data_IF_170933155706
#
_entry.id   IF_170933155706
#
_cell.length_a   1.000
_cell.length_b   1.000
_cell.length_c   1.000
_cell.angle_alpha   90.00
_cell.angle_beta   90.00
_cell.angle_gamma   90.00
#
_symmetry.space_group_name_H-M   'P 1'
#
loop_
_entity.id
_entity.type
_entity.pdbx_description
1 polymer ?
#
# COMPACT_ATOMS: atom_id res chain seq x y z
N UNK A 1 -79.10 4.36 8.15
CA UNK A 1 -78.81 5.42 9.44
C UNK A 1 -77.72 4.32 9.68
N UNK A 2 -76.71 4.28 9.75
CA UNK A 2 -75.25 3.51 9.48
C UNK A 2 -74.80 3.40 10.55
N UNK A 3 -74.73 2.46 11.60
CA UNK A 3 -73.83 2.06 12.79
C UNK A 3 -72.66 1.82 11.96
N UNK A 4 -71.67 2.46 12.27
CA UNK A 4 -70.08 2.23 12.18
C UNK A 4 -69.42 1.63 13.33
N UNK A 5 -69.47 0.41 13.18
CA UNK A 5 -69.15 -0.09 14.08
C UNK A 5 -67.45 -0.17 13.99
N UNK A 6 -66.81 0.57 15.26
CA UNK A 6 -65.00 1.02 15.12
C UNK A 6 -64.70 -0.37 16.11
N UNK A 7 -63.93 -1.02 15.52
CA UNK A 7 -63.11 -2.38 16.17
C UNK A 7 -62.06 -1.98 16.92
N UNK A 8 -62.51 -1.78 18.30
CA UNK A 8 -61.31 -1.29 19.44
C UNK A 8 -60.24 -2.40 19.08
N UNK A 9 -59.40 -2.53 18.53
CA UNK A 9 -58.03 -3.43 17.97
C UNK A 9 -56.93 -3.05 19.33
N UNK A 10 -57.31 -3.50 20.82
CA UNK A 10 -56.79 -3.67 21.91
C UNK A 10 -55.18 -4.30 21.40
N UNK A 11 -53.87 -3.38 21.21
CA UNK A 11 -53.19 -3.88 21.03
C UNK A 11 -52.04 -4.35 21.97
N UNK A 12 -52.46 -5.34 22.59
CA UNK A 12 -51.78 -6.09 23.54
C UNK A 12 -50.38 -6.33 23.20
N UNK A 13 -49.51 -4.80 23.88
CA UNK A 13 -47.47 -5.07 23.56
C UNK A 13 -47.56 -6.23 24.57
N UNK A 14 -47.29 -7.32 24.04
CA UNK A 14 -46.38 -8.41 25.59
C UNK A 14 -45.23 -7.89 25.63
N UNK A 15 -45.15 -7.55 26.97
CA UNK A 15 -44.30 -6.70 27.88
C UNK A 15 -43.16 -7.78 27.97
N UNK A 16 -43.04 -8.46 27.48
CA UNK A 16 -41.99 -9.79 27.93
C UNK A 16 -41.28 -9.52 26.12
N UNK A 17 -41.42 -9.30 25.35
CA UNK A 17 -40.77 -8.45 23.88
C UNK A 17 -40.17 -7.22 24.00
N UNK A 18 -40.93 -6.01 25.34
CA UNK A 18 -40.40 -5.02 25.53
C UNK A 18 -39.24 -4.99 26.51
N UNK A 19 -38.66 -6.02 27.28
CA UNK A 19 -37.63 -6.30 28.17
C UNK A 19 -36.67 -6.63 27.18
N UNK A 20 -37.21 -7.88 27.12
CA UNK A 20 -36.29 -8.51 25.69
C UNK A 20 -35.89 -7.52 25.13
N UNK A 21 -36.10 -5.97 24.96
CA UNK A 21 -35.07 -5.52 24.07
C UNK A 21 -34.16 -4.25 25.31
N UNK A 22 -34.82 -4.58 26.34
CA UNK A 22 -34.42 -3.90 27.04
C UNK A 22 -32.38 -4.18 27.76
N UNK A 23 -32.23 -5.38 27.35
CA UNK A 23 -30.64 -6.23 27.62
C UNK A 23 -29.81 -6.21 26.09
N UNK A 24 -30.80 -5.70 24.95
CA UNK A 24 -29.64 -5.70 23.58
C UNK A 24 -28.18 -4.94 24.00
N UNK A 25 -27.37 -6.12 24.22
CA UNK A 25 -26.55 -5.58 24.27
C UNK A 25 -25.79 -5.50 22.84
N UNK A 26 -24.70 -4.07 22.33
CA UNK A 26 -24.37 -4.40 21.17
C UNK A 26 -23.86 -5.62 20.11
N UNK A 27 -23.98 -6.27 19.18
CA UNK A 27 -23.22 -7.05 18.49
C UNK A 27 -22.57 -6.80 17.78
N UNK A 28 -21.16 -7.31 17.67
CA UNK A 28 -20.33 -7.25 16.62
C UNK A 28 -20.26 -7.93 15.13
N UNK A 29 -20.15 -7.19 15.01
CA UNK A 29 -20.07 -7.97 13.37
C UNK A 29 -19.30 -7.82 12.70
N UNK A 30 -19.05 -8.68 11.10
CA UNK A 30 -18.17 -8.79 9.84
C UNK A 30 -18.75 -8.14 9.24
N UNK A 31 -18.28 -6.78 8.35
CA UNK A 31 -19.14 -6.39 7.27
C UNK A 31 -18.35 -6.88 6.00
N UNK A 32 -19.07 -6.60 5.01
CA UNK A 32 -18.56 -6.96 3.34
C UNK A 32 -17.50 -5.63 3.12
N UNK A 33 -16.22 -6.30 2.67
CA UNK A 33 -15.69 -5.25 2.63
C UNK A 33 -15.60 -4.47 0.88
N UNK A 34 -15.83 -3.44 1.06
CA UNK A 34 -15.11 -2.55 -0.45
C UNK A 34 -14.67 -3.43 -1.84
N UNK A 35 -14.59 -3.15 -2.64
CA UNK A 35 -14.07 -4.21 -3.38
C UNK A 35 -12.26 -3.61 -3.60
N UNK A 36 -12.20 -2.58 -3.07
CA UNK A 36 -10.99 -1.58 -3.20
C UNK A 36 -10.21 -2.40 -2.74
N UNK A 37 -10.60 -2.92 -1.29
CA UNK A 37 -9.58 -3.48 0.09
C UNK A 37 -8.89 -4.38 -0.92
N UNK A 38 -9.05 -5.57 -1.49
CA UNK A 38 -8.59 -6.96 -2.84
C UNK A 38 -7.66 -6.15 -3.12
N UNK A 39 -7.08 -4.65 -3.17
CA UNK A 39 -6.13 -4.04 -4.22
C UNK A 39 -5.31 -3.44 -3.13
N UNK A 40 -5.42 -3.70 -1.80
CA UNK A 40 -4.48 -3.51 -0.64
C UNK A 40 -4.21 -4.60 0.17
N UNK A 41 -2.54 -4.62 0.53
CA UNK A 41 -2.40 -5.18 1.21
C UNK A 41 -2.44 -5.65 2.73
N UNK A 42 -2.14 -6.67 3.49
CA UNK A 42 -3.02 -7.59 4.93
C UNK A 42 -2.19 -6.23 5.86
N UNK A 43 -0.64 -6.15 5.39
CA UNK A 43 0.19 -5.40 6.12
C UNK A 43 0.17 -3.99 6.42
N UNK A 44 0.05 -3.10 5.24
CA UNK A 44 -0.74 -1.94 4.91
C UNK A 44 -1.93 -1.63 5.81
N UNK A 45 -2.94 -2.58 5.82
CA UNK A 45 -4.34 -2.26 6.68
C UNK A 45 -3.78 -2.81 7.92
N UNK A 46 -3.46 -3.87 8.06
CA UNK A 46 -2.76 -3.82 10.21
C UNK A 46 -2.14 -2.84 10.80
N UNK A 47 -1.22 -2.19 9.84
CA UNK A 47 -0.45 -1.27 10.31
C UNK A 47 -1.73 0.01 10.66
N UNK A 48 -2.59 0.80 9.74
CA UNK A 48 -3.34 1.57 9.29
C UNK A 48 -4.63 1.67 10.86
N UNK A 49 -4.72 0.01 10.88
CA UNK A 49 -5.70 0.14 11.55
C UNK A 49 -5.55 0.04 13.11
N UNK A 50 -4.24 -0.43 13.26
CA UNK A 50 -4.04 -0.52 14.62
C UNK A 50 -3.30 1.25 14.98
N UNK A 51 -3.00 2.06 14.02
CA UNK A 51 -2.71 3.33 13.94
C UNK A 51 -3.58 4.45 14.41
N UNK A 52 -5.36 4.09 13.98
CA UNK A 52 -5.56 4.71 13.19
C UNK A 52 -6.14 5.90 13.90
N UNK A 53 -6.17 5.73 15.64
CA UNK A 53 -5.99 6.86 16.51
C UNK A 53 -5.27 7.65 16.59
N UNK A 54 -3.81 7.63 15.67
CA UNK A 54 -2.84 8.41 16.00
C UNK A 54 -2.50 9.23 14.43
N UNK A 55 -2.83 10.22 14.24
CA UNK A 55 -2.83 10.90 13.30
C UNK A 55 -1.11 11.46 12.56
N UNK A 56 -0.52 11.55 13.76
CA UNK A 56 1.14 11.69 13.41
C UNK A 56 1.57 10.59 12.78
N UNK A 57 0.82 9.49 12.67
CA UNK A 57 1.72 8.15 11.65
C UNK A 57 1.12 8.29 10.43
N UNK A 58 -0.30 9.04 9.75
CA UNK A 58 -0.46 8.90 8.69
C UNK A 58 0.47 9.88 7.76
N UNK A 59 1.78 10.93 8.14
CA UNK A 59 2.48 11.20 7.82
C UNK A 59 3.96 10.39 7.51
N UNK A 60 4.14 9.30 7.97
CA UNK A 60 5.19 8.47 7.74
C UNK A 60 5.72 8.34 6.27
N UNK A 61 6.79 7.85 6.05
CA UNK A 61 7.18 7.44 4.37
C UNK A 61 6.09 6.18 3.76
N UNK A 62 5.72 5.03 5.01
CA UNK A 62 5.08 4.09 4.80
C UNK A 62 3.79 4.65 4.37
N UNK A 63 3.38 5.58 4.70
CA UNK A 63 1.50 5.93 4.01
C UNK A 63 1.90 7.68 3.42
N UNK A 64 2.78 8.02 3.05
CA UNK A 64 2.81 9.74 2.82
C UNK A 64 2.33 9.75 1.08
N UNK A 65 2.03 8.77 0.61
CA UNK A 65 1.40 8.82 -0.91
C UNK A 65 0.56 7.70 -1.20
N UNK A 66 0.36 6.78 0.04
CA UNK A 66 -0.80 5.93 0.44
C UNK A 66 -2.23 6.41 0.08
N UNK A 67 -2.83 8.00 0.60
CA UNK A 67 -3.35 8.18 0.79
C UNK A 67 -4.08 8.73 -0.79
N UNK A 68 -2.95 9.02 -1.34
CA UNK A 68 -3.28 9.86 -2.90
C UNK A 68 -3.47 8.61 -3.90
N UNK A 69 -3.20 7.25 -3.03
CA UNK A 69 -3.19 6.33 -4.23
C UNK A 69 -4.77 5.55 -4.87
N UNK A 70 -5.92 5.49 -4.19
CA UNK A 70 -6.75 5.18 -3.90
C UNK A 70 -7.42 6.29 -4.11
N UNK A 71 -8.88 6.62 -4.60
CA UNK A 71 -10.13 7.39 -4.92
C UNK A 71 -11.24 6.81 -4.29
N UNK A 72 -11.30 5.97 -3.27
CA UNK A 72 -12.33 5.55 -2.45
C UNK A 72 -12.32 5.37 -0.88
N UNK A 73 -10.92 5.23 -0.40
CA UNK A 73 -10.97 4.73 0.42
C UNK A 73 -9.39 6.09 1.05
N UNK A 74 -9.94 6.29 3.25
CA UNK A 74 -8.96 6.88 3.48
C UNK A 74 -8.55 5.61 4.67
N UNK A 75 -7.43 5.68 4.36
CA UNK A 75 -6.70 4.57 5.76
C UNK A 75 -6.21 5.23 6.94
N UNK A 76 -7.39 6.52 7.14
CA UNK A 76 -7.35 7.42 8.33
C UNK A 76 -8.51 6.55 9.42
N UNK A 77 -8.91 8.04 10.09
CA UNK A 77 -10.11 7.93 10.83
C UNK A 77 -11.49 7.43 10.55
N UNK A 78 -12.02 6.15 11.24
CA UNK A 78 -12.96 5.58 10.49
C UNK A 78 -12.57 4.25 9.73
N UNK A 79 -11.67 3.67 9.42
CA UNK A 79 -11.26 2.63 8.80
C UNK A 79 -11.56 1.14 9.06
N UNK A 80 -11.19 1.25 10.48
CA UNK A 80 -11.94 0.17 11.19
C UNK A 80 -13.87 -0.26 11.17
N UNK A 81 -14.26 1.19 10.48
CA UNK A 81 -15.69 0.64 11.06
C UNK A 81 -15.95 0.55 9.17
N UNK A 82 -14.80 0.53 8.25
CA UNK A 82 -15.43 -0.39 7.06
C UNK A 82 -15.37 -1.57 7.63
N UNK A 83 -14.33 -2.38 8.51
CA UNK A 83 -14.31 -3.34 8.25
C UNK A 83 -15.48 -4.17 9.20
N UNK A 84 -15.64 -3.68 10.31
CA UNK A 84 -16.88 -3.93 11.36
C UNK A 84 -17.68 -3.33 11.95
N UNK A 85 -18.98 -3.81 12.32
CA UNK A 85 -20.06 -2.96 12.60
C UNK A 85 -20.62 -3.18 13.95
N UNK A 86 -21.47 -2.38 14.71
CA UNK A 86 -22.29 -3.21 15.68
C UNK A 86 -23.51 -2.56 15.46
N UNK A 87 -24.47 -3.75 16.12
CA UNK A 87 -26.03 -3.64 15.57
C UNK A 87 -26.78 -4.25 17.40
N UNK A 88 -27.60 -3.97 16.81
CA UNK A 88 -29.26 -4.16 17.83
C UNK A 88 -29.04 -3.78 19.67
N UNK A 89 -28.35 -2.47 19.21
CA UNK A 89 -27.91 -1.77 20.46
C UNK A 89 -29.81 -0.33 20.64
N UNK A 90 -29.85 -0.76 22.14
CA UNK A 90 -30.92 0.76 22.28
C UNK A 90 -30.26 2.76 21.83
N UNK A 91 -28.92 2.13 22.31
CA UNK A 91 -28.28 3.55 22.23
C UNK A 91 -26.79 3.37 21.82
N UNK A 92 -26.89 2.89 20.53
CA UNK A 92 -25.63 2.79 19.27
C UNK A 92 -24.67 3.50 19.55
N UNK A 93 -24.89 4.84 19.74
CA UNK A 93 -23.73 6.08 19.92
C UNK A 93 -22.77 5.64 21.01
N UNK A 94 -23.55 5.32 22.15
CA UNK A 94 -22.37 4.72 23.04
C UNK A 94 -22.03 3.78 22.78
N UNK A 95 -22.08 3.01 21.91
CA UNK A 95 -20.94 1.65 21.57
C UNK A 95 -19.63 1.93 20.32
N UNK A 96 -18.64 1.17 21.08
CA UNK A 96 -17.51 1.14 20.07
C UNK A 96 -16.93 0.05 20.16
N UNK A 97 -15.72 -0.52 19.41
CA UNK A 97 -15.20 -1.36 19.32
C UNK A 97 -13.30 -0.73 19.29
N UNK A 98 -12.57 -1.30 19.98
CA UNK A 98 -11.13 -0.87 19.61
C UNK A 98 -10.13 -2.75 19.19
N UNK A 99 -9.45 -2.28 18.15
CA UNK A 99 -8.82 -3.27 17.40
C UNK A 99 -7.59 -3.36 18.44
N UNK A 100 -7.60 -4.48 19.10
CA UNK A 100 -6.15 -4.99 19.93
C UNK A 100 -4.94 -5.17 19.13
N UNK A 101 -5.24 -5.73 18.73
CA UNK A 101 -3.84 -6.39 17.40
C UNK A 101 -4.79 -6.61 15.89
N UNK A 102 -3.94 -6.74 14.76
CA UNK A 102 -3.72 -6.98 13.21
C UNK A 102 -2.62 -7.73 13.05
N UNK A 103 -2.85 -9.03 12.69
CA UNK A 103 -2.04 -10.23 11.90
C UNK A 103 -2.08 -10.32 10.94
N UNK A 104 -1.57 -9.65 9.76
CA UNK A 104 -1.10 -9.58 8.07
C UNK A 104 -0.79 -11.27 8.09
N UNK A 105 -1.06 -11.71 6.88
CA UNK A 105 -0.57 -12.44 5.99
C UNK A 105 -0.67 -12.15 4.56
N UNK A 106 0.65 -11.50 3.82
CA UNK A 106 0.61 -10.75 2.72
C UNK A 106 0.98 -11.83 1.95
N UNK A 107 0.73 -12.95 2.24
CA UNK A 107 1.05 -14.18 1.53
C UNK A 107 0.00 -15.01 0.64
N UNK A 108 -1.41 -14.69 1.75
CA UNK A 108 -2.09 -15.56 1.64
C UNK A 108 -3.36 -14.52 1.34
N UNK A 109 -2.83 -13.35 1.47
CA UNK A 109 -3.71 -12.20 1.32
C UNK A 109 -4.82 -12.38 2.32
N UNK A 110 -5.08 -12.46 3.49
CA UNK A 110 -5.36 -12.74 4.84
C UNK A 110 -5.22 -11.67 5.87
N UNK A 111 -5.91 -11.14 6.60
CA UNK A 111 -6.27 -10.19 7.81
C UNK A 111 -6.63 -10.58 8.94
N UNK A 112 -6.39 -11.09 9.89
CA UNK A 112 -7.20 -11.44 11.08
C UNK A 112 -7.26 -10.42 12.42
N UNK A 113 -8.09 -9.98 12.80
CA UNK A 113 -8.15 -8.96 13.91
C UNK A 113 -8.92 -9.10 15.29
N UNK A 114 -8.31 -9.01 16.09
CA UNK A 114 -8.60 -8.92 17.67
C UNK A 114 -8.95 -8.09 17.91
N UNK A 115 -10.39 -7.92 18.43
CA UNK A 115 -11.17 -6.88 18.78
C UNK A 115 -11.88 -6.65 19.99
N UNK A 116 -11.90 -5.31 20.77
CA UNK A 116 -12.74 -5.78 22.14
C UNK A 116 -13.58 -4.54 22.02
N UNK A 117 -14.95 -4.89 22.28
CA UNK A 117 -16.54 -4.09 22.11
C UNK A 117 -16.00 -3.21 23.31
N UNK A 118 -16.28 -1.92 23.66
CA UNK A 118 -16.46 -0.63 24.46
C UNK A 118 -17.58 0.02 24.93
N UNK A 119 -18.38 0.59 25.53
CA UNK A 119 -19.27 1.30 25.67
C UNK A 119 -18.71 2.77 26.36
N UNK A 120 -19.05 3.64 26.20
CA UNK A 120 -18.87 4.86 26.89
C UNK A 120 -20.25 5.79 27.32
N UNK A 121 -20.16 5.17 28.42
CA UNK A 121 -21.12 5.82 29.45
C UNK A 121 -20.52 7.49 30.01
N UNK A 122 -19.78 7.39 31.69
CA UNK A 122 -19.13 7.86 32.03
C UNK A 122 -17.85 7.97 31.68
N UNK A 123 -16.94 7.20 31.86
CA UNK A 123 -15.99 6.15 30.95
C UNK A 123 -15.88 4.82 30.20
N UNK A 124 -15.12 4.74 29.45
CA UNK A 124 -14.78 4.02 28.65
C UNK A 124 -14.58 2.69 29.13
N UNK A 125 -15.25 1.62 29.25
CA UNK A 125 -15.25 0.29 29.91
C UNK A 125 -15.43 -0.64 28.48
N UNK A 126 -14.49 -1.73 28.75
CA UNK A 126 -14.40 -3.08 28.11
C UNK A 126 -15.61 -3.95 28.43
N UNK A 127 -16.32 -4.36 27.26
CA UNK A 127 -17.97 -5.70 27.33
C UNK A 127 -17.24 -6.51 26.68
N UNK A 128 -17.18 -7.53 27.35
CA UNK A 128 -16.94 -9.01 27.26
C UNK A 128 -15.69 -9.31 26.48
N UNK A 129 -15.76 -10.64 26.41
CA UNK A 129 -13.93 -10.94 25.91
C UNK A 129 -13.76 -10.81 24.82
N UNK A 130 -12.74 -10.36 24.48
CA UNK A 130 -12.12 -9.77 22.79
C UNK A 130 -12.58 -11.15 21.72
N UNK A 131 -13.27 -10.43 20.76
CA UNK A 131 -13.45 -11.60 19.28
C UNK A 131 -12.53 -11.59 18.69
N UNK A 132 -12.00 -12.50 17.55
CA UNK A 132 -11.02 -12.35 16.28
C UNK A 132 -12.38 -12.12 14.93
N UNK A 133 -11.49 -11.84 14.22
CA UNK A 133 -12.51 -11.54 12.93
C UNK A 133 -11.35 -11.69 11.75
N UNK A 134 -11.50 -12.96 11.11
CA UNK A 134 -10.35 -13.17 9.64
C UNK A 134 -11.42 -12.12 8.24
N UNK A 135 -10.14 -11.30 7.88
CA UNK A 135 -11.01 -10.71 6.37
C UNK A 135 -9.86 -11.86 5.18
N UNK A 136 -10.20 -11.85 3.94
CA UNK A 136 -9.87 -13.19 3.36
C UNK A 136 -9.56 -12.00 2.07
N UNK A 137 -9.24 -12.93 0.80
CA UNK A 137 -8.97 -11.85 -0.51
C UNK A 137 -8.18 -10.05 -0.83
N UNK A 138 -7.43 -9.78 0.12
CA UNK A 138 -7.14 -8.75 0.23
C UNK A 138 -5.46 -9.11 -0.78
N UNK A 139 -4.89 -7.99 -1.24
CA UNK A 139 -3.71 -8.49 -1.77
C UNK A 139 -3.13 -8.96 -1.35
N UNK A 140 -2.56 -9.91 -2.64
CA UNK A 140 -1.53 -10.89 -2.18
C UNK A 140 -0.07 -10.57 -2.42
N UNK A 141 1.24 -10.66 -2.53
CA UNK A 141 2.60 -10.49 -2.27
C UNK A 141 2.34 -11.09 -3.74
N UNK A 142 3.00 -10.76 -5.08
CA UNK A 142 3.48 -11.32 -6.45
C UNK A 142 3.63 -10.04 -7.34
N UNK A 143 4.50 -10.13 -8.60
CA UNK A 143 4.65 -9.75 -9.38
C UNK A 143 3.99 -9.32 -10.41
N UNK A 144 2.88 -10.11 -10.42
CA UNK A 144 1.65 -10.16 -11.74
C UNK A 144 1.23 -8.82 -12.40
N UNK A 145 1.31 -8.13 -11.31
CA UNK A 145 0.14 -6.64 -10.87
C UNK A 145 0.90 -5.56 -11.36
N UNK A 146 2.53 -5.71 -11.07
CA UNK A 146 3.49 -4.54 -11.72
C UNK A 146 4.81 -4.82 -12.27
N UNK A 147 5.46 -4.00 -12.62
CA UNK A 147 7.11 -3.60 -13.48
C UNK A 147 7.32 -2.53 -13.33
N UNK A 148 9.03 -2.75 -13.08
CA UNK A 148 9.67 -1.71 -13.52
C UNK A 148 10.41 -1.48 -14.77
N UNK A 149 10.19 -0.48 -15.18
CA UNK A 149 10.43 0.26 -16.61
C UNK A 149 11.23 1.53 -16.97
N UNK A 150 11.55 1.89 -17.40
CA UNK A 150 12.69 2.93 -18.18
C UNK A 150 12.00 3.37 -18.92
N UNK A 151 11.31 4.89 -19.21
CA UNK A 151 11.18 5.43 -20.48
C UNK A 151 12.26 6.08 -21.03
N UNK A 152 12.67 6.00 -22.60
CA UNK A 152 13.84 6.80 -22.83
C UNK A 152 13.55 7.51 -23.16
N UNK A 153 12.48 7.95 -23.65
CA UNK A 153 12.00 9.77 -23.99
C UNK A 153 12.63 10.39 -23.34
N UNK A 154 12.83 10.07 -21.51
CA UNK A 154 13.42 11.10 -20.05
C UNK A 154 14.84 10.91 -19.90
N UNK A 155 15.55 10.32 -20.83
CA UNK A 155 16.84 9.96 -20.55
C UNK A 155 17.84 10.55 -20.95
N UNK A 156 17.37 10.67 -22.90
CA UNK A 156 18.15 11.08 -23.59
C UNK A 156 18.58 12.53 -23.71
N UNK A 157 17.73 13.51 -23.28
CA UNK A 157 17.76 14.97 -22.52
C UNK A 157 18.54 14.74 -21.54
N UNK A 158 18.72 13.95 -20.46
CA UNK A 158 19.45 14.66 -19.29
C UNK A 158 20.78 13.84 -19.99
N UNK A 159 20.62 13.10 -20.38
CA UNK A 159 22.34 12.76 -21.25
C UNK A 159 22.83 14.12 -21.74
N UNK A 160 22.32 14.16 -22.76
CA UNK A 160 22.93 15.55 -23.97
C UNK A 160 22.60 16.70 -22.91
N UNK A 161 22.13 17.02 -22.05
CA UNK A 161 21.93 18.57 -21.45
C UNK A 161 23.78 18.23 -20.55
N UNK A 162 23.58 16.85 -19.89
CA UNK A 162 25.16 16.62 -18.95
C UNK A 162 25.89 16.40 -20.12
N UNK A 163 26.37 16.67 -21.10
CA UNK A 163 26.97 16.43 -22.15
C UNK A 163 27.73 15.61 -21.90
N UNK A 164 27.48 14.03 -21.05
CA UNK A 164 28.70 13.08 -20.88
C UNK A 164 28.97 12.28 -22.17
N UNK A 165 29.11 12.78 -23.40
CA UNK A 165 29.06 12.50 -24.68
C UNK A 165 30.53 13.25 -25.23
N UNK A 166 30.55 14.88 -24.80
CA UNK A 166 31.30 15.67 -25.67
C UNK A 166 32.56 15.34 -25.21
N UNK A 167 33.39 14.85 -24.65
CA UNK A 167 35.13 14.47 -24.06
C UNK A 167 35.57 13.29 -25.07
N UNK A 168 34.79 12.55 -25.40
CA UNK A 168 35.51 11.34 -26.37
C UNK A 168 34.60 11.34 -27.69
N UNK A 169 35.02 11.97 -28.90
CA UNK A 169 34.80 12.32 -30.46
C UNK A 169 34.81 10.82 -31.10
N UNK A 170 35.80 10.39 -30.09
CA UNK A 170 37.01 9.30 -30.84
C UNK A 170 37.02 7.71 -30.33
N UNK A 171 35.59 7.01 -29.82
CA UNK A 171 35.74 6.14 -29.13
C UNK A 171 34.29 5.48 -28.53
N UNK A 172 34.27 4.26 -29.23
CA UNK A 172 32.80 3.76 -29.04
C UNK A 172 32.86 2.95 -27.67
N UNK A 173 33.75 3.46 -26.58
CA UNK A 173 33.71 3.06 -25.24
C UNK A 173 33.37 3.84 -25.01
N UNK A 174 32.34 3.04 -23.93
CA UNK A 174 32.18 4.44 -22.49
C UNK A 174 33.09 4.18 -20.96
N UNK A 175 33.57 5.36 -21.09
CA UNK A 175 34.57 5.08 -19.52
C UNK A 175 33.55 4.66 -18.24
N UNK A 176 34.18 4.78 -17.61
CA UNK A 176 33.25 3.85 -15.86
C UNK A 176 32.51 5.51 -15.54
N UNK A 177 33.08 6.38 -15.51
CA UNK A 177 32.82 8.21 -15.37
C UNK A 177 31.53 7.97 -16.04
N UNK A 178 31.52 7.80 -16.93
CA UNK A 178 30.11 8.61 -17.92
C UNK A 178 29.29 6.94 -18.04
N UNK A 179 29.76 5.84 -17.76
CA UNK A 179 28.87 5.07 -17.80
C UNK A 179 28.24 5.47 -15.74
N UNK A 180 28.99 5.45 -14.94
CA UNK A 180 28.05 5.55 -13.63
C UNK A 180 27.48 7.03 -13.56
N UNK A 181 27.82 7.90 -14.75
CA UNK A 181 26.62 9.00 -14.46
C UNK A 181 25.05 8.54 -15.77
N UNK A 182 25.48 7.43 -16.63
CA UNK A 182 24.40 7.38 -17.20
C UNK A 182 23.67 6.50 -15.96
N UNK A 183 24.07 5.55 -15.55
CA UNK A 183 23.46 4.52 -14.69
C UNK A 183 23.04 5.15 -13.42
N UNK A 184 23.57 6.34 -13.03
CA UNK A 184 22.36 7.44 -12.12
C UNK A 184 21.42 7.56 -12.68
N UNK A 185 21.50 8.27 -13.63
CA UNK A 185 20.07 8.60 -14.74
C UNK A 185 19.25 7.69 -14.95
N UNK A 186 19.49 6.70 -15.26
CA UNK A 186 18.67 5.17 -15.83
C UNK A 186 17.43 5.04 -14.14
N UNK A 187 18.99 5.22 -13.01
CA UNK A 187 18.28 4.83 -11.57
C UNK A 187 17.39 6.02 -11.03
N UNK A 188 17.83 7.56 -11.39
CA UNK A 188 16.78 8.50 -11.37
C UNK A 188 15.67 8.62 -12.04
N UNK A 189 15.81 7.91 -13.45
CA UNK A 189 14.34 7.85 -13.97
C UNK A 189 13.64 6.10 -13.84
N UNK A 190 14.03 5.09 -13.26
CA UNK A 190 13.21 4.33 -12.85
C UNK A 190 11.90 4.08 -12.31
N UNK A 191 11.03 3.94 -12.77
CA UNK A 191 9.64 3.85 -12.62
C UNK A 191 8.85 2.54 -12.53
N UNK A 192 8.25 2.64 -10.85
CA UNK A 192 7.31 1.21 -10.69
C UNK A 192 6.15 1.42 -11.29
N UNK A 193 5.33 0.81 -12.23
CA UNK A 193 3.93 0.97 -12.65
C UNK A 193 3.37 -0.53 -12.63
N UNK A 194 1.95 -0.32 -12.31
CA UNK A 194 0.94 -1.14 -12.07
C UNK A 194 0.54 -1.75 -13.30
N UNK A 195 -0.02 -3.10 -13.86
CA UNK A 195 -0.05 -3.57 -14.98
C UNK A 195 -1.33 -2.95 -15.42
N UNK A 196 -2.38 -3.26 -14.25
CA UNK A 196 -3.80 -3.33 -14.24
C UNK A 196 -4.49 -1.40 -14.75
N UNK A 197 -5.51 -1.44 -15.50
CA UNK A 197 -5.82 -0.35 -15.49
C UNK A 197 -7.02 0.43 -15.13
N UNK A 198 -7.00 -0.14 -13.28
CA UNK A 198 -8.49 -0.12 -12.81
C UNK A 198 -8.37 1.55 -12.38
N UNK A 199 -10.13 2.06 -11.91
CA UNK A 199 -10.36 3.25 -11.87
C UNK A 199 -10.22 3.34 -10.46
N UNK A 200 -10.36 2.42 -9.53
CA UNK A 200 -10.52 3.00 -7.88
C UNK A 200 -8.76 2.98 -7.66
N UNK A 201 -7.80 3.06 -8.70
CA UNK A 201 -6.39 3.16 -8.04
C UNK A 201 -6.03 4.58 -9.06
N UNK A 202 -5.82 5.50 -8.09
CA UNK A 202 -5.03 6.62 -8.52
C UNK A 202 -3.78 6.72 -9.21
N UNK A 203 -2.80 6.12 -8.29
CA UNK A 203 -1.58 6.14 -8.31
C UNK A 203 -0.76 4.76 -9.15
N UNK A 204 -0.85 5.01 -10.32
CA UNK A 204 -1.03 4.02 -11.14
C UNK A 204 0.89 3.53 -11.57
N UNK A 205 1.67 4.83 -11.54
CA UNK A 205 3.08 4.70 -11.57
C UNK A 205 3.87 5.76 -10.98
N UNK A 206 5.08 5.58 -10.59
CA UNK A 206 6.12 6.89 -9.98
C UNK A 206 7.36 6.26 -9.97
N UNK A 207 8.09 7.72 -9.91
CA UNK A 207 9.34 6.99 -10.14
C UNK A 207 10.03 6.51 -8.30
N UNK A 208 10.73 5.51 -9.00
CA UNK A 208 11.25 4.87 -7.37
C UNK A 208 12.17 5.47 -6.75
N UNK A 209 12.78 6.61 -7.19
CA UNK A 209 13.97 7.36 -6.47
C UNK A 209 13.04 8.62 -5.85
N UNK A 210 11.72 9.10 -5.70
CA UNK A 210 10.80 9.63 -5.02
C UNK A 210 10.48 9.05 -4.07
N UNK A 211 10.13 7.92 -3.75
CA UNK A 211 9.28 7.42 -2.61
C UNK A 211 10.37 6.38 -2.05
N UNK A 212 11.71 6.04 -2.31
CA UNK A 212 12.65 5.37 -1.98
C UNK A 212 13.66 6.75 -0.56
N UNK A 213 13.71 7.02 0.19
CA UNK A 213 14.70 7.78 0.79
C UNK A 213 15.99 7.32 1.40
N UNK A 214 17.00 8.25 1.40
CA UNK A 214 18.11 8.15 1.64
C UNK A 214 17.97 7.26 3.21
N UNK A 215 18.28 6.03 3.55
CA UNK A 215 18.38 4.92 4.27
C UNK A 215 17.06 4.94 4.87
N UNK A 216 16.00 4.73 4.00
CA UNK A 216 14.87 3.54 3.58
C UNK A 216 14.86 3.07 2.11
N UNK A 217 14.63 1.49 1.99
CA UNK A 217 15.04 0.89 0.79
C UNK A 217 13.94 0.67 0.48
N UNK A 218 12.56 0.92 0.69
CA UNK A 218 11.63 0.37 0.38
C UNK A 218 10.29 1.20 0.50
N UNK A 219 9.77 0.99 -0.53
CA UNK A 219 7.99 2.00 -0.49
C UNK A 219 6.70 0.74 -0.01
N UNK A 220 5.67 1.39 0.01
CA UNK A 220 4.27 0.60 0.69
C UNK A 220 3.45 0.97 -0.39
N UNK A 221 3.36 1.04 -1.64
CA UNK A 221 2.33 0.52 -2.54
C UNK A 221 2.19 -0.76 -4.02
N UNK A 222 1.57 -0.92 -4.08
CA UNK A 222 0.36 -1.51 -3.72
C UNK A 222 0.43 -2.34 -2.25
N UNK A 223 1.78 -2.79 -2.26
CA UNK A 223 2.66 -3.67 -1.59
C UNK A 223 3.59 -3.22 -0.87
N UNK A 224 4.15 -4.09 0.16
CA UNK A 224 5.53 -3.49 0.60
C UNK A 224 6.30 -4.39 0.31
N UNK A 225 7.57 -3.24 -0.87
CA UNK A 225 8.71 -3.82 -1.51
C UNK A 225 10.16 -3.21 -0.94
N UNK A 226 10.67 -3.89 -0.41
CA UNK A 226 12.33 -3.38 -0.40
C UNK A 226 13.29 -3.76 -1.75
N UNK A 227 14.27 -2.54 -1.91
CA UNK A 227 14.82 -2.69 -3.26
C UNK A 227 16.17 -2.77 -2.47
N UNK A 228 17.44 -3.72 -3.08
CA UNK A 228 18.25 -2.69 -2.51
C UNK A 228 18.82 -1.84 -3.66
N UNK A 229 18.05 -0.56 -3.16
CA UNK A 229 18.44 0.95 -3.87
C UNK A 229 19.66 1.04 -3.53
N UNK A 230 19.82 1.50 -2.22
CA UNK A 230 21.13 2.51 -1.89
C UNK A 230 22.19 1.33 -2.51
N UNK A 231 23.05 0.16 -2.60
CA UNK A 231 23.38 -0.84 -3.54
C UNK A 231 23.76 -0.53 -4.70
N UNK A 232 22.82 -0.12 -5.11
CA UNK A 232 22.30 -0.37 -6.75
C UNK A 232 22.82 0.99 -7.21
N UNK A 233 22.46 1.91 -6.55
CA UNK A 233 23.24 3.51 -6.96
C UNK A 233 24.58 3.78 -6.55
N UNK A 234 24.98 3.03 -5.45
CA UNK A 234 26.83 3.25 -4.98
C UNK A 234 27.43 2.18 -6.08
N UNK A 235 26.48 1.67 -7.19
CA UNK A 235 27.28 0.76 -8.00
C UNK A 235 26.81 1.05 -9.38
N UNK A 236 26.39 2.22 -9.83
CA UNK A 236 25.87 2.41 -10.95
C UNK A 236 26.72 2.29 -12.38
N UNK A 237 27.82 2.69 -11.83
CA UNK A 237 28.96 2.42 -13.03
C UNK A 237 29.33 0.55 -13.25
N UNK A 238 28.91 0.04 -12.21
CA UNK A 238 28.81 -1.40 -12.79
C UNK A 238 27.81 -1.83 -13.53
N UNK A 239 26.36 -0.95 -14.17
CA UNK A 239 25.60 -1.33 -15.10
C UNK A 239 26.32 -1.99 -16.46
N UNK A 240 26.14 -2.74 -17.38
CA UNK A 240 26.10 -3.16 -18.65
C UNK A 240 25.71 -2.00 -19.46
N UNK A 241 26.43 -0.65 -19.59
CA UNK A 241 26.08 0.05 -20.76
C UNK A 241 27.38 -0.03 -21.95
N UNK A 242 26.90 0.18 -23.19
CA UNK A 242 26.99 0.34 -24.20
C UNK A 242 26.80 0.84 -25.42
N UNK A 243 27.41 1.14 -26.31
CA UNK A 243 27.00 1.89 -27.72
C UNK A 243 27.32 1.27 -28.40
N UNK A 244 26.02 0.74 -29.48
CA UNK A 244 26.15 -0.21 -30.59
C UNK A 244 24.96 0.67 -31.48
N UNK A 245 25.60 0.64 -32.26
CA UNK A 245 24.82 0.65 -33.90
C UNK A 245 23.75 2.33 -33.88
N UNK A 246 24.24 3.30 -33.09
CA UNK A 246 23.84 4.45 -32.49
C UNK A 246 22.30 4.56 -31.91
N UNK A 247 22.73 3.34 -31.14
CA UNK A 247 21.93 3.11 -29.83
C UNK A 247 22.83 2.84 -28.58
N UNK A 248 22.56 3.32 -27.59
CA UNK A 248 22.95 3.24 -26.06
C UNK A 248 21.68 1.89 -25.46
N UNK A 249 22.52 1.08 -25.21
CA UNK A 249 22.22 -0.19 -24.85
C UNK A 249 22.66 -0.12 -23.20
N UNK A 250 21.63 -0.67 -22.49
CA UNK A 250 21.75 -0.91 -20.98
C UNK A 250 20.92 -2.21 -20.35
N UNK A 251 21.83 -2.96 -19.44
CA UNK A 251 20.92 -3.74 -18.65
C UNK A 251 21.49 -3.80 -17.14
N UNK A 252 20.72 -3.98 -16.00
CA UNK A 252 21.09 -4.54 -14.76
C UNK A 252 20.12 -4.90 -14.25
N UNK A 253 20.42 -5.84 -13.29
CA UNK A 253 19.90 -6.72 -12.19
C UNK A 253 19.57 -5.69 -10.92
N UNK A 254 18.10 -5.10 -10.83
CA UNK A 254 17.18 -4.60 -9.74
C UNK A 254 16.65 -6.29 -8.94
N UNK A 255 17.48 -6.12 -7.72
CA UNK A 255 16.71 -7.01 -6.79
C UNK A 255 16.53 -6.41 -5.66
N UNK A 256 14.76 -6.82 -5.17
CA UNK A 256 13.91 -6.70 -4.27
C UNK A 256 13.25 -7.58 -3.99
N UNK A 257 12.72 -7.38 -2.53
CA UNK A 257 11.82 -8.74 -1.92
C UNK A 257 10.50 -7.70 -1.10
N UNK A 258 10.03 -8.57 -0.86
CA UNK A 258 8.54 -8.57 0.09
C UNK A 258 8.91 -8.46 1.01
N UNK A 259 7.79 -7.91 2.09
CA UNK A 259 7.75 -8.40 3.84
C UNK A 259 7.65 -9.49 3.90
N UNK A 260 8.05 -9.79 5.00
CA UNK A 260 7.68 -11.15 5.36
C UNK A 260 6.29 -11.33 6.09
N UNK A 261 5.86 -12.94 6.26
CA UNK A 261 4.56 -12.90 6.68
C UNK A 261 4.62 -12.35 8.22
N UNK A 262 3.51 -11.87 8.77
CA UNK A 262 3.86 -11.57 10.14
C UNK A 262 4.75 -10.08 10.53
N UNK A 263 4.93 -9.93 9.91
CA UNK A 263 6.36 -8.44 10.15
C UNK A 263 5.48 -7.51 11.00
N UNK A 264 5.86 -7.26 12.06
CA UNK A 264 5.20 -5.90 12.66
C UNK A 264 5.73 -4.88 11.88
N UNK A 265 4.82 -3.88 11.39
CA UNK A 265 5.57 -2.59 11.28
C UNK A 265 5.48 -1.84 12.08
N UNK A 266 6.80 -1.30 12.24
CA UNK A 266 6.48 -0.06 13.66
C UNK A 266 6.78 1.25 12.81
N UNK A 267 6.17 1.79 13.11
CA UNK A 267 6.42 3.49 12.53
C UNK A 267 7.53 4.45 12.11
N UNK A 268 9.13 3.46 13.13
CA UNK A 268 10.04 3.91 13.03
C UNK A 268 11.05 2.26 12.88
N UNK A 269 10.88 1.55 12.33
CA UNK A 269 11.34 0.34 12.30
C UNK A 269 12.34 0.26 11.56
N UNK A 270 13.89 0.78 11.60
CA UNK A 270 14.65 -0.17 10.36
C UNK A 270 14.59 -1.35 10.39
N UNK A 271 13.48 -2.07 11.40
CA UNK A 271 13.51 -3.72 11.68
C UNK A 271 13.07 -4.34 10.92
N UNK A 272 12.37 -3.66 9.67
CA UNK A 272 11.45 -4.38 8.80
C UNK A 272 12.29 -5.97 8.20
N UNK A 273 11.59 -6.78 8.70
CA UNK A 273 12.37 -8.66 7.84
C UNK A 273 11.35 -8.15 6.47
N UNK A 274 12.08 -8.70 5.65
CA UNK A 274 12.18 -9.27 4.54
C UNK A 274 12.29 -10.22 3.46
N UNK A 275 11.29 -11.13 2.58
CA UNK A 275 11.44 -12.29 2.36
C UNK A 275 12.81 -12.15 1.66
N UNK A 276 13.18 -13.58 1.14
CA UNK A 276 14.85 -13.72 0.09
C UNK A 276 14.41 -12.75 -1.13
N UNK A 277 15.49 -11.99 -1.12
CA UNK A 277 15.67 -11.14 -2.40
C UNK A 277 15.47 -12.04 -4.04
N UNK A 278 14.41 -11.10 -4.36
CA UNK A 278 14.44 -12.06 -5.99
C UNK A 278 14.83 -11.18 -7.07
N UNK A 279 15.29 -11.00 -8.34
CA UNK A 279 15.84 -10.64 -9.32
C UNK A 279 15.55 -10.06 -10.43
N UNK A 280 15.08 -9.00 -10.81
CA UNK A 280 14.54 -8.86 -12.21
C UNK A 280 15.71 -7.91 -13.17
N UNK A 281 16.08 -8.22 -13.97
CA UNK A 281 16.75 -8.01 -15.44
C UNK A 281 16.35 -6.77 -16.03
N UNK A 282 16.80 -5.90 -15.82
CA UNK A 282 15.81 -4.35 -16.32
C UNK A 282 16.93 -4.20 -17.80
N UNK A 283 16.28 -4.21 -18.77
CA UNK A 283 16.83 -3.29 -19.65
C UNK A 283 16.34 -2.94 -21.24
N UNK A 284 16.78 -2.07 -21.54
CA UNK A 284 16.46 -1.36 -22.63
C UNK A 284 17.62 -0.77 -23.59
N UNK A 285 16.95 -0.16 -25.01
CA UNK A 285 17.69 0.75 -25.92
C UNK A 285 17.46 2.21 -25.96
N UNK A 286 18.06 2.99 -26.34
CA UNK A 286 17.79 4.25 -26.25
C UNK A 286 18.49 4.90 -27.19
N UNK A 287 17.84 5.51 -28.52
CA UNK A 287 18.27 6.27 -29.63
C UNK A 287 18.94 7.60 -29.34
N UNK A 288 20.50 7.28 -29.99
CA UNK A 288 20.68 8.46 -29.65
C UNK A 288 21.18 9.82 -31.04
N UNK A 289 19.75 10.14 -30.44
CA UNK A 289 19.64 11.24 -32.02
C UNK A 289 20.71 12.39 -31.53
N UNK A 290 21.65 12.54 -32.88
CA UNK A 290 22.50 13.54 -32.80
C UNK A 290 23.80 13.27 -32.31
N UNK A 291 24.56 12.02 -31.99
CA UNK A 291 25.64 11.90 -31.53
C UNK A 291 27.02 12.21 -32.95
N UNK A 292 26.52 11.70 -33.82
CA UNK A 292 27.33 11.36 -35.27
C UNK A 292 27.11 12.56 -36.40
N UNK A 293 27.24 14.01 -36.15
CA UNK A 293 27.66 14.66 -36.81
C UNK A 293 28.59 15.36 -36.69
#
# INVERSE_FOLDING_TARGET
>A
MDLKLTKDVVLFWNLDQGSKLEKAEAILYKKQLSPVFSKISPSILAYALVNSGKQSYFNLPVFSDFSAAFSQVSLSVGLKTEFLGLKNAKDLEKWSFDILSANPNDQTGILKLKVQKTKTEETKQNIGQPEEFTFENLKKNGDSDFEFQIDPNLIWPQIRDKKIFRKNQNGQSLTEIQKGQIGKILLDNLVFRLKNNDSDIILKEFQVNKYIKVNNNFFAYPQIISLKWTELYKNANKMQIEIKNKKLLYSFDLEYAYLEPNAHLEPNSQSLQFSNFQRQTIKGEIPLEFILK
#
